data_IF_676487545212
#
_entry.id   IF_676487545212
#
_cell.length_a   1.000
_cell.length_b   1.000
_cell.length_c   1.000
_cell.angle_alpha   90.00
_cell.angle_beta   90.00
_cell.angle_gamma   90.00
#
_symmetry.space_group_name_H-M   'P 1'
#
loop_
_entity.id
_entity.type
_entity.pdbx_description
1 polymer ?
#
# COMPACT_ATOMS: atom_id res chain seq x y z
N UNK A 1 5.30 -15.65 26.50
CA UNK A 1 5.16 -14.71 25.48
C UNK A 1 6.45 -13.69 25.68
N UNK A 2 7.02 -13.52 24.64
CA UNK A 2 8.32 -11.94 24.12
C UNK A 2 7.54 -10.86 23.65
N UNK A 3 7.64 -9.40 24.05
CA UNK A 3 7.09 -8.87 23.35
C UNK A 3 7.32 -8.76 21.93
N UNK A 4 5.95 -8.14 21.39
CA UNK A 4 5.98 -8.68 19.73
C UNK A 4 7.12 -7.68 19.07
N UNK A 5 7.58 -7.60 18.10
CA UNK A 5 8.63 -6.91 17.67
C UNK A 5 8.23 -5.51 17.28
N UNK A 6 9.43 -4.44 17.59
CA UNK A 6 8.31 -2.81 17.00
C UNK A 6 8.29 -2.70 15.86
N UNK A 7 9.11 -3.50 14.99
CA UNK A 7 9.21 -3.23 13.19
C UNK A 7 7.53 -4.31 12.88
N UNK A 8 7.24 -4.87 13.77
CA UNK A 8 5.66 -5.19 13.14
C UNK A 8 4.39 -4.12 13.34
N UNK A 9 4.55 -3.18 14.36
CA UNK A 9 4.04 -1.91 14.83
C UNK A 9 4.15 -0.90 13.40
N UNK A 10 5.75 -0.68 12.93
CA UNK A 10 6.04 -0.21 12.01
C UNK A 10 4.91 -0.85 10.90
N UNK A 11 5.21 -2.19 10.34
CA UNK A 11 4.25 -2.13 9.46
C UNK A 11 2.84 -2.26 9.71
N UNK A 12 2.51 -2.18 10.45
CA UNK A 12 0.36 -2.23 11.06
C UNK A 12 0.14 -0.70 10.56
N UNK A 13 1.48 0.45 10.87
CA UNK A 13 0.87 1.82 11.13
C UNK A 13 1.28 1.96 9.11
N UNK A 14 2.15 1.71 8.23
CA UNK A 14 2.64 1.95 6.73
C UNK A 14 0.74 0.90 6.31
N UNK A 15 0.60 -0.14 7.08
CA UNK A 15 -0.57 -1.03 6.14
C UNK A 15 -1.58 -0.06 6.23
N UNK A 16 -1.99 0.84 7.72
CA UNK A 16 -3.05 2.35 7.87
C UNK A 16 -2.91 3.08 6.73
N UNK A 17 -1.86 3.78 6.77
CA UNK A 17 -1.32 4.46 5.90
C UNK A 17 -1.98 4.22 3.89
N UNK A 18 -1.11 2.81 3.44
CA UNK A 18 -1.40 2.55 2.26
C UNK A 18 -2.87 2.23 2.24
N UNK A 19 -3.65 1.45 3.14
CA UNK A 19 -5.29 1.25 3.06
C UNK A 19 -6.18 2.48 3.08
N UNK A 20 -5.65 3.53 4.02
CA UNK A 20 -6.22 4.71 3.55
C UNK A 20 -6.44 5.71 2.56
N UNK A 21 -5.02 5.47 2.02
CA UNK A 21 -4.61 6.12 0.37
C UNK A 21 -4.96 5.44 -0.90
N UNK A 22 -5.44 3.86 -0.81
CA UNK A 22 -6.10 3.01 -1.79
C UNK A 22 -7.47 2.99 -1.58
N UNK A 23 -8.48 3.31 -0.47
CA UNK A 23 -9.75 3.51 -0.72
C UNK A 23 -10.51 4.70 -0.37
N UNK A 24 -9.57 5.72 0.37
CA UNK A 24 -10.46 7.06 0.43
C UNK A 24 -11.14 7.67 -0.71
N UNK A 25 -10.50 7.44 -1.98
CA UNK A 25 -11.04 8.02 -3.25
C UNK A 25 -13.31 7.46 -3.43
N UNK A 26 -13.31 6.40 -2.76
CA UNK A 26 -14.73 5.38 -2.46
C UNK A 26 -15.02 6.55 -1.88
N UNK A 27 -15.15 7.04 -0.89
CA UNK A 27 -16.01 8.19 -0.22
C UNK A 27 -15.79 9.32 -0.82
N UNK A 28 -15.15 10.18 -2.16
CA UNK A 28 -14.62 11.39 -2.38
C UNK A 28 -14.93 11.41 -4.32
N UNK A 29 -15.48 10.88 -4.77
CA UNK A 29 -16.13 10.18 -6.04
C UNK A 29 -16.95 11.72 -6.35
N UNK A 30 -17.70 12.04 -5.95
CA UNK A 30 -18.51 12.99 -6.20
C UNK A 30 -17.74 14.11 -6.38
N UNK A 31 -16.59 14.86 -5.64
CA UNK A 31 -15.98 15.89 -5.51
C UNK A 31 -14.67 15.93 -6.60
N UNK A 32 -14.17 14.47 -6.98
CA UNK A 32 -13.43 14.64 -8.27
C UNK A 32 -13.98 14.65 -9.40
N UNK A 33 -15.47 13.85 -9.56
CA UNK A 33 -15.96 13.76 -10.74
C UNK A 33 -16.53 15.38 -10.89
N UNK A 34 -17.09 16.25 -9.89
CA UNK A 34 -17.39 17.26 -10.22
C UNK A 34 -15.68 18.53 -10.62
N UNK A 35 -14.99 18.37 -9.91
CA UNK A 35 -13.72 18.83 -10.27
C UNK A 35 -13.17 18.82 -11.48
N UNK A 36 -12.99 17.47 -11.64
CA UNK A 36 -12.34 16.45 -12.93
C UNK A 36 -13.73 16.84 -14.37
N UNK A 37 -14.87 17.31 -14.05
CA UNK A 37 -15.85 17.70 -15.13
C UNK A 37 -16.19 16.23 -16.02
N UNK A 38 -16.33 15.14 -14.68
CA UNK A 38 -16.54 13.75 -15.77
C UNK A 38 -17.99 13.21 -14.95
N UNK A 39 -18.57 12.20 -15.30
CA UNK A 39 -19.70 11.82 -14.15
C UNK A 39 -19.37 10.70 -13.13
N UNK A 40 -20.00 10.55 -12.35
CA UNK A 40 -19.11 9.65 -10.98
C UNK A 40 -18.93 8.37 -11.72
N UNK A 41 -19.80 7.92 -11.86
CA UNK A 41 -18.92 6.53 -12.17
C UNK A 41 -17.77 6.16 -13.47
N UNK A 42 -17.65 7.40 -14.21
CA UNK A 42 -16.09 7.83 -14.96
C UNK A 42 -14.92 8.02 -13.50
N UNK A 43 -15.52 8.92 -12.80
CA UNK A 43 -14.56 8.80 -11.42
C UNK A 43 -14.44 7.23 -10.86
N UNK A 44 -15.11 6.88 -10.62
CA UNK A 44 -15.38 5.85 -10.10
C UNK A 44 -14.43 4.47 -10.90
N UNK A 45 -13.67 4.72 -12.15
CA UNK A 45 -12.84 3.57 -13.11
C UNK A 45 -11.19 4.10 -12.00
N UNK A 46 -11.05 4.96 -11.24
CA UNK A 46 -10.14 5.17 -10.69
C UNK A 46 -9.84 3.83 -9.40
N UNK A 47 -10.66 3.43 -8.87
CA UNK A 47 -10.89 2.28 -7.55
C UNK A 47 -10.64 0.88 -8.68
N UNK A 48 -11.05 0.74 -9.89
CA UNK A 48 -10.97 -0.17 -10.76
C UNK A 48 -9.58 -0.33 -11.65
N UNK A 49 -8.96 0.89 -11.59
CA UNK A 49 -7.45 1.06 -12.35
C UNK A 49 -6.58 0.37 -11.32
N UNK A 50 -6.94 1.08 -10.09
CA UNK A 50 -5.95 0.78 -8.85
C UNK A 50 -6.38 -0.85 -8.49
N UNK A 51 -7.92 -1.36 -8.62
CA UNK A 51 -7.59 -2.98 -7.94
C UNK A 51 -7.07 -3.75 -9.23
N UNK A 52 -7.21 -3.51 -10.23
CA UNK A 52 -6.81 -4.53 -11.68
C UNK A 52 -5.22 -4.16 -11.64
N UNK A 53 -4.73 -2.56 -11.48
CA UNK A 53 -3.39 -2.88 -11.57
C UNK A 53 -2.70 -3.51 -10.21
N UNK A 54 -2.82 -3.46 -8.99
CA UNK A 54 -3.51 -4.06 -8.15
C UNK A 54 -3.00 -6.03 -8.36
N UNK A 55 -3.53 -6.57 -8.98
CA UNK A 55 -4.28 -7.88 -8.94
C UNK A 55 -2.96 -7.86 -9.88
N UNK A 56 -2.54 -7.25 -11.09
CA UNK A 56 -1.50 -7.75 -12.02
C UNK A 56 -0.54 -7.76 -11.83
N UNK A 57 -0.14 -6.28 -11.02
CA UNK A 57 1.08 -5.80 -11.22
C UNK A 57 1.79 -6.13 -9.90
N UNK A 58 1.21 -6.65 -8.75
CA UNK A 58 1.73 -6.64 -7.30
C UNK A 58 2.40 -8.42 -8.06
N UNK A 59 1.86 -8.92 -7.99
CA UNK A 59 2.69 -10.70 -8.07
C UNK A 59 3.69 -10.30 -9.22
N UNK A 60 3.67 -9.41 -10.48
CA UNK A 60 4.82 -9.32 -11.22
C UNK A 60 5.93 -8.58 -10.49
N UNK A 61 5.90 -7.69 -9.62
CA UNK A 61 6.33 -7.11 -8.99
C UNK A 61 7.32 -8.09 -7.62
N UNK A 62 6.31 -8.38 -7.16
CA UNK A 62 6.56 -9.40 -6.16
C UNK A 62 7.94 -10.47 -6.45
N UNK A 63 7.51 -10.98 -7.80
CA UNK A 63 8.71 -11.88 -8.59
C UNK A 63 10.25 -11.26 -9.46
N UNK A 64 9.48 -9.90 -9.70
CA UNK A 64 10.90 -8.87 -10.09
C UNK A 64 12.16 -8.75 -8.58
N UNK A 65 10.97 -8.13 -8.17
CA UNK A 65 12.33 -7.95 -6.62
C UNK A 65 12.48 -9.04 -5.55
N UNK A 66 12.22 -10.58 -6.37
CA UNK A 66 11.94 -11.74 -4.92
C UNK A 66 13.46 -12.00 -5.01
N UNK A 67 14.85 -11.50 -5.81
CA UNK A 67 16.41 -11.51 -5.54
C UNK A 67 16.69 -10.55 -4.54
N UNK A 68 15.57 -9.24 -4.31
CA UNK A 68 16.17 -8.13 -3.71
C UNK A 68 16.12 -8.17 -2.06
N UNK A 69 17.09 -7.64 -1.41
CA UNK A 69 16.82 -7.04 0.14
C UNK A 69 15.37 -7.08 0.38
N UNK A 70 15.05 -7.55 1.31
CA UNK A 70 13.71 -6.96 1.30
C UNK A 70 13.09 -6.05 2.19
N UNK A 71 14.58 -5.32 3.18
CA UNK A 71 14.06 -3.83 3.09
C UNK A 71 13.71 -2.72 1.59
N UNK A 72 14.81 -3.13 0.68
CA UNK A 72 14.72 -2.56 -0.26
C UNK A 72 13.75 -2.80 -1.13
N UNK A 73 12.92 -3.82 -1.43
CA UNK A 73 11.50 -3.96 -1.96
C UNK A 73 10.50 -3.22 -1.22
N UNK A 74 10.15 -3.52 0.10
CA UNK A 74 9.75 -2.30 0.75
C UNK A 74 9.59 -1.09 0.96
N UNK A 75 10.93 -0.40 1.02
CA UNK A 75 11.06 0.99 0.08
C UNK A 75 10.50 1.21 -1.29
N UNK A 76 10.95 0.81 -2.31
CA UNK A 76 10.83 0.89 -3.51
C UNK A 76 8.94 0.74 -3.63
N UNK A 77 8.33 -0.01 -2.81
CA UNK A 77 6.83 -0.26 -2.47
C UNK A 77 6.39 1.36 -1.93
N UNK A 78 6.89 1.65 -1.25
CA UNK A 78 6.19 2.55 -0.68
C UNK A 78 6.29 3.81 -1.28
N UNK A 79 7.51 4.00 -1.82
CA UNK A 79 8.01 5.12 -2.73
C UNK A 79 7.03 5.01 -4.38
N UNK A 80 7.07 3.78 -4.65
CA UNK A 80 6.06 3.78 -6.25
C UNK A 80 4.65 4.11 -5.42
N UNK A 81 4.01 3.99 -4.34
CA UNK A 81 2.70 4.12 -3.94
C UNK A 81 3.02 5.44 -3.85
N UNK A 82 3.62 6.32 -3.17
CA UNK A 82 3.99 7.95 -2.78
C UNK A 82 3.97 8.48 -4.05
N UNK A 83 4.63 8.06 -4.60
CA UNK A 83 4.86 8.90 -6.38
C UNK A 83 2.98 8.85 -7.13
N UNK A 84 3.04 7.38 -7.07
CA UNK A 84 1.77 7.21 -7.58
C UNK A 84 0.14 8.28 -6.48
N UNK A 85 0.38 8.50 -5.46
CA UNK A 85 -0.48 9.78 -5.09
C UNK A 85 -0.10 10.64 -5.17
N UNK A 86 1.00 10.99 -5.36
CA UNK A 86 1.50 12.53 -5.94
C UNK A 86 0.79 12.85 -7.44
N UNK A 87 0.90 11.75 -8.14
CA UNK A 87 0.34 12.28 -9.74
C UNK A 87 -1.25 12.11 -9.30
N UNK A 88 -1.89 11.46 -8.35
CA UNK A 88 -3.09 11.30 -8.38
C UNK A 88 -3.33 12.94 -7.25
N UNK A 89 -2.91 13.40 -6.57
CA UNK A 89 -2.77 15.03 -6.07
C UNK A 89 -2.71 15.64 -7.27
N UNK A 90 -2.00 15.81 -8.06
CA UNK A 90 -1.50 16.67 -9.19
C UNK A 90 -2.28 16.40 -10.34
N UNK A 91 -3.34 15.83 -10.20
CA UNK A 91 -4.56 15.42 -11.38
C UNK A 91 -5.39 16.35 -11.68
N UNK A 92 -5.40 16.64 -12.60
CA UNK A 92 -6.24 17.51 -13.37
C UNK A 92 -7.03 16.99 -14.45
N UNK A 93 -7.25 16.07 -14.99
CA UNK A 93 -7.64 15.12 -15.59
C UNK A 93 -8.00 13.65 -15.10
N UNK A 94 -8.95 13.03 -15.82
CA UNK A 94 -9.17 11.72 -15.30
C UNK A 94 -7.91 10.69 -15.76
N UNK A 95 -7.36 10.56 -17.14
CA UNK A 95 -6.74 9.58 -17.51
C UNK A 95 -5.01 10.18 -16.72
N UNK A 96 -4.65 11.01 -16.27
CA UNK A 96 -3.56 10.95 -15.20
C UNK A 96 -3.81 11.04 -13.84
N UNK A 97 -5.76 11.27 -13.05
CA UNK A 97 -5.36 10.37 -11.92
C UNK A 97 -5.74 8.76 -12.20
N UNK A 98 -5.78 8.39 -13.00
CA UNK A 98 -6.18 6.77 -13.37
C UNK A 98 -4.67 6.38 -13.68
N UNK A 99 -4.10 7.18 -14.13
CA UNK A 99 -2.30 6.59 -14.52
C UNK A 99 -1.62 6.63 -12.70
N UNK A 100 -1.78 7.61 -12.30
CA UNK A 100 -1.54 7.81 -10.88
C UNK A 100 -1.91 6.31 -10.09
N UNK A 101 -3.19 5.95 -10.01
CA UNK A 101 -3.77 4.46 -9.44
C UNK A 101 -2.81 3.60 -9.80
N UNK A 102 -2.79 3.72 -11.46
CA UNK A 102 -1.82 2.09 -11.98
C UNK A 102 -0.24 2.46 -11.13
N UNK A 103 -0.13 3.23 -10.75
CA UNK A 103 1.23 3.55 -10.26
C UNK A 103 1.30 3.11 -9.34
N UNK A 104 -0.07 3.43 -8.06
CA UNK A 104 -0.09 2.94 -7.00
C UNK A 104 0.19 1.68 -6.85
N UNK A 105 -1.14 1.05 -7.44
CA UNK A 105 -0.51 -0.70 -7.63
C UNK A 105 0.31 -1.04 -7.70
N UNK A 106 2.07 -1.17 -8.03
CA UNK A 106 2.61 -1.53 -7.79
C UNK A 106 3.41 -1.19 -6.29
N UNK A 107 2.88 -0.55 -5.45
CA UNK A 107 3.23 -0.15 -4.06
C UNK A 107 2.45 -1.29 -2.81
N UNK A 108 0.94 -2.20 -3.80
CA UNK A 108 0.74 -3.46 -3.05
C UNK A 108 1.48 -4.92 -2.68
N UNK A 109 2.47 -4.43 -3.40
CA UNK A 109 3.57 -5.34 -2.96
C UNK A 109 4.20 -5.11 -1.62
N UNK A 110 3.89 -4.17 -1.01
CA UNK A 110 4.52 -3.95 0.51
C UNK A 110 3.75 -5.03 1.68
N UNK A 111 1.76 -4.89 1.64
CA UNK A 111 1.66 -5.96 2.12
C UNK A 111 1.87 -7.57 2.27
N UNK A 112 2.20 -8.14 1.46
CA UNK A 112 2.85 -9.24 1.39
C UNK A 112 4.16 -9.57 1.70
N UNK A 113 5.00 -8.65 1.62
CA UNK A 113 6.62 -8.74 1.56
C UNK A 113 6.78 -8.02 3.03
N UNK A 114 6.08 -7.68 3.65
CA UNK A 114 5.90 -6.95 5.50
C UNK A 114 5.38 -7.93 6.39
N UNK A 115 4.18 -8.97 5.38
CA UNK A 115 3.75 -10.49 6.24
C UNK A 115 4.82 -11.40 5.84
N UNK A 116 5.44 -11.58 5.07
CA UNK A 116 6.57 -12.20 5.18
C UNK A 116 7.92 -12.25 6.25
N UNK A 117 8.05 -11.20 6.01
CA UNK A 117 9.21 -10.29 7.65
C UNK A 117 8.95 -10.73 8.83
N UNK A 118 7.28 -10.41 8.95
CA UNK A 118 6.91 -10.63 9.92
C UNK A 118 6.94 -11.85 10.70
N UNK A 119 6.73 -13.03 9.74
CA UNK A 119 6.58 -14.49 9.92
C UNK A 119 7.91 -14.85 10.34
N UNK A 120 8.79 -14.22 9.65
CA UNK A 120 10.09 -14.39 9.54
C UNK A 120 10.97 -14.20 11.14
N UNK A 121 9.79 -13.15 11.73
CA UNK A 121 10.78 -12.49 12.82
C UNK A 121 10.10 -13.04 14.20
N UNK A 122 9.38 -14.39 13.90
CA UNK A 122 8.44 -14.65 14.92
C UNK A 122 8.89 -16.19 15.20
N UNK A 123 8.64 -17.00 16.44
CA UNK A 123 8.21 -18.44 16.59
C UNK A 123 7.00 -18.94 16.04
N UNK A 124 6.85 -20.41 15.21
CA UNK A 124 6.00 -20.55 15.10
C UNK A 124 4.74 -20.67 14.96
N UNK A 125 4.53 -20.50 16.93
CA UNK A 125 3.28 -20.07 17.74
C UNK A 125 2.97 -19.25 17.61
N UNK A 126 3.51 -17.91 17.31
CA UNK A 126 3.34 -16.68 17.32
C UNK A 126 3.02 -16.19 15.84
N UNK A 127 3.18 -16.84 14.92
CA UNK A 127 3.03 -16.29 13.62
C UNK A 127 1.78 -15.62 13.23
N UNK A 128 0.64 -16.10 13.70
CA UNK A 128 -0.91 -15.68 13.64
C UNK A 128 -0.82 -14.47 13.88
N UNK A 129 0.13 -14.06 15.24
CA UNK A 129 -0.35 -12.59 15.94
C UNK A 129 0.54 -11.67 15.32
N UNK A 130 1.08 -12.38 14.81
CA UNK A 130 2.67 -11.54 13.90
C UNK A 130 1.75 -10.98 12.60
N UNK A 131 0.92 -12.15 11.53
CA UNK A 131 0.19 -11.21 10.72
C UNK A 131 -1.08 -10.47 10.99
N UNK A 132 -2.15 -11.31 12.39
CA UNK A 132 -2.77 -10.20 12.40
C UNK A 132 -2.19 -9.06 12.98
N UNK A 133 -1.57 -8.45 13.38
CA UNK A 133 -1.10 -7.28 13.86
C UNK A 133 -0.56 -6.38 12.38
N UNK A 134 0.01 -7.14 11.42
CA UNK A 134 0.37 -6.66 10.17
C UNK A 134 -1.19 -6.36 9.40
N UNK A 135 -1.89 -6.84 9.36
CA UNK A 135 -2.94 -6.45 8.98
C UNK A 135 -4.10 -5.98 9.83
N UNK A 136 -4.17 -5.76 10.50
CA UNK A 136 -5.17 -4.73 11.61
C UNK A 136 -4.72 -3.22 11.07
N UNK A 137 -3.71 -2.97 10.58
CA UNK A 137 -3.44 -1.92 9.84
C UNK A 137 -4.50 -1.60 8.84
N UNK A 138 -4.34 -2.58 8.16
CA UNK A 138 -5.58 -2.50 7.02
C UNK A 138 -6.87 -2.15 7.48
N UNK A 139 -7.32 -2.95 8.45
CA UNK A 139 -8.49 -2.99 9.07
C UNK A 139 -8.84 -1.03 10.07
N UNK A 140 -7.73 -0.73 10.39
CA UNK A 140 -8.06 0.34 10.77
C UNK A 140 -8.50 1.35 9.61
N UNK A 141 -7.72 1.58 8.68
CA UNK A 141 -8.04 2.36 7.54
C UNK A 141 -8.85 2.19 7.20
N UNK A 142 -9.93 1.14 6.97
CA UNK A 142 -11.26 0.84 6.69
C UNK A 142 -11.98 1.93 7.87
N UNK A 143 -11.91 1.69 9.15
CA UNK A 143 -12.36 2.08 10.32
C UNK A 143 -12.02 3.58 10.39
N UNK A 144 -11.20 4.10 10.15
CA UNK A 144 -10.30 5.07 11.15
C UNK A 144 -10.05 6.05 9.76
N UNK A 145 -9.44 5.36 8.43
CA UNK A 145 -8.80 6.38 7.81
C UNK A 145 -9.43 6.71 6.81
N UNK A 146 -10.60 5.64 6.10
CA UNK A 146 -11.19 6.27 5.22
C UNK A 146 -12.21 7.08 5.50
N UNK A 147 -12.85 6.92 6.32
CA UNK A 147 -13.99 7.86 7.30
C UNK A 147 -13.11 9.76 7.68
N UNK A 148 -12.01 9.62 8.24
CA UNK A 148 -11.38 10.44 8.40
C UNK A 148 -10.86 11.33 7.16
N UNK A 149 -10.42 10.60 6.41
CA UNK A 149 -10.53 10.94 4.72
C UNK A 149 -11.32 11.58 3.99
N UNK A 150 -12.41 10.84 3.96
CA UNK A 150 -13.52 11.28 3.04
C UNK A 150 -14.12 12.60 4.14
N UNK A 151 -14.11 12.92 5.03
CA UNK A 151 -14.50 13.98 5.96
C UNK A 151 -13.86 15.24 5.28
N UNK A 152 -11.76 14.95 5.19
CA UNK A 152 -11.06 16.31 5.37
C UNK A 152 -11.45 16.35 3.56
N UNK A 153 -11.67 15.40 2.66
CA UNK A 153 -12.12 15.32 1.04
C UNK A 153 -13.09 16.32 1.04
N UNK A 154 -14.30 16.24 1.49
CA UNK A 154 -15.29 16.82 1.53
C UNK A 154 -15.54 18.72 2.05
N UNK A 155 -14.68 18.60 3.03
CA UNK A 155 -14.54 19.89 3.82
C UNK A 155 -13.28 20.59 3.51
N UNK A 156 -12.18 20.21 3.01
CA UNK A 156 -11.51 21.07 2.31
C UNK A 156 -10.37 20.82 0.99
N UNK A 157 -11.25 19.99 -0.07
CA UNK A 157 -11.21 19.51 -1.12
C UNK A 157 -10.71 18.33 -0.73
N UNK A 158 -10.82 17.75 -2.08
CA UNK A 158 -10.71 16.01 -2.68
C UNK A 158 -8.92 15.82 -2.32
N UNK A 159 -8.06 16.36 -2.78
CA UNK A 159 -6.83 16.43 -3.05
C UNK A 159 -6.27 16.36 -1.81
N UNK A 160 -6.75 17.25 -0.18
CA UNK A 160 -6.07 17.10 0.97
C UNK A 160 -6.06 15.99 1.51
N UNK A 161 -6.73 14.78 1.82
CA UNK A 161 -6.67 13.66 2.11
C UNK A 161 -5.33 12.78 1.39
N UNK A 162 -4.96 12.56 0.06
CA UNK A 162 -4.08 12.52 -0.32
C UNK A 162 -3.08 12.92 -0.17
N UNK A 163 -2.75 14.89 0.10
CA UNK A 163 -1.09 15.02 0.71
C UNK A 163 -0.98 14.21 1.82
N UNK A 164 -1.94 14.30 3.04
CA UNK A 164 -2.01 14.08 4.14
C UNK A 164 -1.04 12.79 4.31
N UNK A 165 -2.04 11.41 3.44
CA UNK A 165 -1.66 10.24 2.99
C UNK A 165 0.22 10.23 2.18
N UNK A 166 0.31 11.07 1.51
CA UNK A 166 1.39 11.71 1.06
C UNK A 166 2.93 11.97 2.07
N UNK A 167 2.17 12.74 2.76
CA UNK A 167 3.25 13.08 3.92
C UNK A 167 3.59 12.43 5.22
N UNK A 168 2.06 11.26 5.27
CA UNK A 168 2.44 9.91 5.75
C UNK A 168 3.47 9.22 5.80
N UNK A 169 3.47 8.93 4.09
CA UNK A 169 4.40 8.02 3.69
C UNK A 169 5.50 8.32 3.85
N UNK A 170 6.05 9.47 3.45
CA UNK A 170 7.03 10.77 3.69
C UNK A 170 8.02 10.16 4.93
N UNK A 171 7.36 10.55 6.04
CA UNK A 171 7.25 9.78 7.90
C UNK A 171 7.86 8.42 7.74
N UNK A 172 6.72 7.66 6.57
CA UNK A 172 6.79 6.11 6.97
C UNK A 172 7.96 5.68 6.13
N UNK A 173 8.75 5.90 5.20
CA UNK A 173 10.00 5.95 4.16
C UNK A 173 10.96 6.11 5.41
N UNK A 174 11.06 7.35 5.57
CA UNK A 174 12.26 7.78 6.53
C UNK A 174 12.36 6.89 7.99
N UNK A 175 11.27 6.91 8.64
CA UNK A 175 10.76 5.13 9.92
C UNK A 175 11.53 3.71 9.06
N UNK A 176 11.05 3.58 8.29
CA UNK A 176 11.45 2.35 7.64
C UNK A 176 13.14 2.36 7.17
N UNK A 177 13.30 3.37 6.07
CA UNK A 177 15.01 3.55 5.93
C UNK A 177 15.66 3.71 7.83
N UNK A 178 15.09 3.79 8.41
CA UNK A 178 15.91 4.04 9.60
C UNK A 178 15.74 2.92 10.28
N UNK A 179 14.82 1.78 10.65
CA UNK A 179 14.29 1.01 11.26
C UNK A 179 14.38 -0.32 11.17
N UNK A 180 14.33 -0.68 9.70
CA UNK A 180 14.18 -1.73 8.76
C UNK A 180 15.56 -2.04 9.05
N UNK A 181 16.54 -3.05 9.17
CA UNK A 181 17.44 -3.94 9.00
C UNK A 181 17.33 -4.47 7.99
N UNK A 182 18.82 -4.14 7.11
CA UNK A 182 19.29 -4.42 5.80
C UNK A 182 19.26 -6.14 5.41
N UNK A 183 19.68 -6.65 6.22
CA UNK A 183 20.13 -7.98 6.34
C UNK A 183 19.18 -8.83 6.77
N UNK A 184 17.48 -8.81 6.60
CA UNK A 184 16.50 -9.26 6.54
C UNK A 184 16.52 -10.12 5.43
N UNK A 185 16.70 -11.16 5.77
CA UNK A 185 16.41 -12.39 4.66
C UNK A 185 15.39 -13.07 4.86
N UNK A 186 13.94 -12.87 3.95
CA UNK A 186 12.78 -13.51 3.90
C UNK A 186 12.82 -14.52 2.48
N UNK A 187 12.23 -15.58 2.67
CA UNK A 187 11.88 -16.41 1.60
C UNK A 187 11.42 -15.54 0.35
N UNK A 188 11.94 -15.32 -0.79
CA UNK A 188 10.96 -14.50 -1.81
C UNK A 188 10.65 -15.68 -2.80
N UNK A 189 9.77 -15.08 -3.46
CA UNK A 189 8.62 -15.70 -4.62
C UNK A 189 9.93 -15.52 -5.44
N UNK A 190 9.82 -16.94 -6.33
CA UNK A 190 10.91 -16.91 -7.29
C UNK A 190 10.28 -17.77 -8.27
N UNK A 191 9.91 -17.31 -9.57
CA UNK A 191 10.27 -18.11 -10.56
C UNK A 191 9.95 -19.20 -11.13
N UNK A 192 11.68 -19.79 -10.58
CA UNK A 192 11.83 -21.08 -10.35
C UNK A 192 10.78 -22.12 -9.37
N UNK A 193 10.58 -21.42 -8.08
CA UNK A 193 9.60 -21.85 -6.83
C UNK A 193 8.22 -22.08 -8.17
N UNK A 194 7.64 -21.50 -8.73
CA UNK A 194 6.54 -21.66 -9.46
C UNK A 194 6.44 -22.64 -10.08
N UNK A 195 7.74 -22.81 -11.07
CA UNK A 195 7.86 -24.15 -11.98
C UNK A 195 7.76 -25.31 -11.27
N UNK A 196 8.23 -25.13 -9.94
CA UNK A 196 8.25 -26.66 -9.61
C UNK A 196 6.48 -26.87 -8.69
N UNK A 197 6.27 -25.93 -8.59
CA UNK A 197 4.46 -26.46 -7.98
C UNK A 197 3.86 -26.52 -9.12
N UNK A 198 3.91 -26.06 -10.24
CA UNK A 198 2.97 -26.21 -11.44
C UNK A 198 3.50 -27.62 -11.97
N UNK A 199 4.90 -28.04 -11.34
CA UNK A 199 5.21 -29.41 -11.91
C UNK A 199 4.86 -30.76 -11.12
N UNK A 200 4.00 -30.57 -10.30
CA UNK A 200 3.47 -31.56 -9.16
C UNK A 200 2.33 -31.82 -9.43
#
# INVERSE_FOLDING_TARGET
MGPMPRLLWLFCLVNLIVGSGAFVIGGILAPIAQDLQVSIPAAGQAMTAYALSTALLAPIALLATGGWPRKRTLLAALAAFTAGNIVCALATTLPLLLAGRVLMGLGAVFTPVAAGIAVALVEPQQRGKALSLVFLGMSLSYAIGVPLGTWLGLAHGWQVPIWVVIAACGVALAAMARWVPADIRAPGASFAGLGALLAQ
#
